data_IF_517636986414
#
_entry.id   IF_517636986414
#
_cell.length_a   1.000
_cell.length_b   1.000
_cell.length_c   1.000
_cell.angle_alpha   90.00
_cell.angle_beta   90.00
_cell.angle_gamma   90.00
#
_symmetry.space_group_name_H-M   'P 1'
#
loop_
_entity.id
_entity.type
_entity.pdbx_description
1 polymer ?
#
# COMPACT_ATOMS: atom_id res chain seq x y z
N UNK A 1 -1.50 -8.05 26.33
CA UNK A 1 0.14 -8.15 25.43
C UNK A 1 0.14 -6.57 24.69
N UNK A 2 0.63 -6.11 25.10
CA UNK A 2 0.67 -4.40 24.38
C UNK A 2 2.29 -5.09 23.30
N UNK A 3 1.21 -4.42 22.41
CA UNK A 3 2.39 -4.33 21.54
C UNK A 3 2.77 -2.93 20.91
N UNK A 4 3.48 -2.31 21.75
CA UNK A 4 4.31 -0.77 21.37
C UNK A 4 5.13 -0.98 20.51
N UNK A 5 4.29 -0.20 19.46
CA UNK A 5 5.10 0.52 18.01
C UNK A 5 5.12 1.37 18.12
N UNK A 6 6.63 1.93 18.70
CA UNK A 6 6.94 3.16 19.29
C UNK A 6 7.49 3.77 17.62
N UNK A 7 6.78 4.41 16.72
CA UNK A 7 7.27 5.12 15.57
C UNK A 7 8.10 6.11 16.22
N UNK A 8 9.32 5.55 15.30
CA UNK A 8 10.65 6.47 15.67
C UNK A 8 10.50 7.56 14.48
N UNK A 9 10.00 7.88 13.81
CA UNK A 9 9.36 8.88 13.03
C UNK A 9 7.74 9.59 12.52
N UNK A 10 8.16 10.77 13.04
CA UNK A 10 6.42 11.20 12.27
C UNK A 10 6.15 11.17 11.18
N UNK A 11 6.66 10.87 10.21
CA UNK A 11 6.35 11.08 8.87
C UNK A 11 5.48 9.50 8.23
N UNK A 12 5.00 8.80 9.27
CA UNK A 12 4.63 7.34 8.27
C UNK A 12 2.86 7.98 8.12
N UNK A 13 2.93 8.15 6.63
CA UNK A 13 1.52 8.04 6.26
C UNK A 13 1.34 6.63 5.82
N UNK A 14 0.59 5.72 6.61
CA UNK A 14 0.01 4.37 6.87
C UNK A 14 -1.44 4.07 6.98
N UNK A 15 -2.29 5.33 6.71
CA UNK A 15 -3.61 5.24 6.79
C UNK A 15 -4.86 5.70 5.47
N UNK A 16 -5.41 5.22 5.02
CA UNK A 16 -6.04 6.21 3.79
C UNK A 16 -7.09 6.93 4.58
N UNK A 17 -6.65 8.66 4.02
CA UNK A 17 -7.65 9.63 4.66
C UNK A 17 -7.75 10.27 3.12
N UNK A 18 -9.23 10.44 2.99
CA UNK A 18 -9.38 11.02 2.27
C UNK A 18 -9.37 12.67 2.90
N UNK A 19 -8.05 13.52 2.20
CA UNK A 19 -8.17 14.61 2.25
C UNK A 19 -7.23 15.17 3.53
N UNK A 20 -6.09 15.91 3.52
CA UNK A 20 -5.13 16.30 4.65
C UNK A 20 -4.20 15.20 4.83
N UNK A 21 -2.81 15.53 4.56
CA UNK A 21 -2.34 14.43 4.85
C UNK A 21 -1.21 14.78 6.77
N UNK A 22 -2.22 14.57 7.92
CA UNK A 22 -1.90 14.81 8.71
C UNK A 22 -0.58 13.78 9.10
N UNK A 23 0.40 13.93 9.18
CA UNK A 23 1.03 13.70 9.84
C UNK A 23 0.85 13.10 11.90
N UNK A 24 1.10 12.07 12.18
CA UNK A 24 1.00 11.73 13.49
C UNK A 24 1.91 12.93 14.21
N UNK A 25 1.44 13.66 15.16
CA UNK A 25 2.97 13.99 16.08
C UNK A 25 3.72 13.27 16.88
N UNK A 26 4.67 13.87 16.82
CA UNK A 26 5.83 12.77 17.72
C UNK A 26 5.25 12.61 18.92
N UNK A 27 5.23 11.17 19.61
CA UNK A 27 4.65 11.06 20.52
C UNK A 27 3.55 9.83 20.49
N UNK A 28 2.76 10.01 19.07
CA UNK A 28 1.42 9.31 18.58
C UNK A 28 1.80 7.52 19.41
N UNK A 29 0.91 6.89 19.00
CA UNK A 29 0.49 5.68 19.32
C UNK A 29 -0.05 5.00 18.75
N UNK A 30 0.02 4.00 18.06
CA UNK A 30 -0.82 2.85 17.23
C UNK A 30 -1.19 2.07 18.69
N UNK A 31 -2.12 1.06 18.55
CA UNK A 31 -2.74 0.11 19.69
C UNK A 31 -3.50 -0.66 18.93
N UNK A 32 -3.46 -1.69 18.94
CA UNK A 32 -4.18 -2.90 18.62
C UNK A 32 -5.67 -2.88 20.31
N UNK A 33 -7.13 -3.19 19.68
CA UNK A 33 -7.80 -3.11 20.36
C UNK A 33 -8.46 -3.78 20.07
N UNK A 34 -9.81 -4.33 20.48
CA UNK A 34 -11.14 -5.17 20.36
C UNK A 34 -11.83 -4.72 19.20
N UNK A 35 -11.50 -3.55 18.45
CA UNK A 35 -12.27 -2.67 17.45
C UNK A 35 -11.09 -2.54 16.16
N UNK A 36 -10.30 -3.48 16.65
CA UNK A 36 -8.85 -3.15 15.21
C UNK A 36 -7.90 -2.07 15.63
N UNK A 37 -7.65 -1.52 15.23
CA UNK A 37 -5.95 -0.60 15.14
C UNK A 37 -6.82 1.02 15.58
N UNK A 38 -6.42 1.30 16.49
CA UNK A 38 -6.05 2.86 16.82
C UNK A 38 -4.79 3.52 16.57
N UNK A 39 -4.93 5.37 16.12
CA UNK A 39 -3.08 5.57 16.24
C UNK A 39 -4.32 6.89 17.38
N UNK A 40 -3.61 7.42 18.30
CA UNK A 40 -3.63 8.51 19.34
C UNK A 40 -2.82 8.97 19.28
N UNK A 41 -2.89 10.56 19.27
CA UNK A 41 -1.70 11.79 19.67
C UNK A 41 -1.11 11.21 20.90
N UNK A 42 -0.11 11.92 21.05
CA UNK A 42 0.43 12.37 22.58
C UNK A 42 -0.33 12.90 23.83
N UNK A 43 -1.35 13.37 23.74
CA UNK A 43 -2.14 13.79 24.49
C UNK A 43 -3.31 12.83 24.67
N UNK A 44 -3.62 11.80 24.03
CA UNK A 44 -4.38 10.08 24.05
C UNK A 44 -5.53 10.89 22.44
N UNK A 45 -5.84 11.78 22.31
CA UNK A 45 -7.03 12.24 21.40
C UNK A 45 -6.60 11.30 20.02
N UNK A 46 -7.95 10.97 19.37
CA UNK A 46 -7.76 10.14 18.80
C UNK A 46 -7.52 10.65 17.35
N UNK A 47 -6.52 10.08 16.44
CA UNK A 47 -6.19 10.92 15.24
C UNK A 47 -6.68 9.87 13.86
N UNK A 48 -6.85 8.52 14.19
CA UNK A 48 -7.52 7.40 13.02
C UNK A 48 -8.39 6.17 14.19
N UNK A 49 -8.76 5.72 13.62
CA UNK A 49 -9.12 3.99 13.89
C UNK A 49 -9.76 3.76 12.52
N UNK A 50 -9.22 2.22 12.58
CA UNK A 50 -10.05 1.08 11.40
C UNK A 50 -11.25 0.55 11.76
N UNK A 51 -11.93 0.94 12.89
CA UNK A 51 -13.26 0.41 13.01
C UNK A 51 -13.83 -0.89 12.51
N UNK A 52 -13.11 -1.92 12.63
CA UNK A 52 -13.56 -3.10 12.34
C UNK A 52 -15.17 -4.00 12.69
N UNK A 53 -15.69 -4.20 12.46
CA UNK A 53 -16.92 -4.91 12.73
C UNK A 53 -16.75 -5.83 13.65
N UNK A 54 -16.17 -7.14 13.36
CA UNK A 54 -15.32 -7.80 13.85
C UNK A 54 -14.54 -7.69 15.39
N UNK A 55 -15.26 -8.62 16.29
CA UNK A 55 -13.84 -8.75 17.23
C UNK A 55 -12.53 -9.04 17.27
N UNK A 56 -11.54 -8.56 17.24
CA UNK A 56 -10.10 -8.64 17.11
C UNK A 56 -9.80 -8.90 18.21
N UNK A 57 -8.73 -10.53 17.91
CA UNK A 57 -8.48 -11.49 19.17
C UNK A 57 -7.22 -11.35 19.25
N UNK A 58 -6.34 -11.55 18.34
CA UNK A 58 -5.25 -11.55 17.56
C UNK A 58 -4.55 -10.34 16.84
N UNK A 59 -3.36 -9.79 16.92
CA UNK A 59 -2.42 -9.64 15.65
C UNK A 59 -1.54 -10.19 15.65
N UNK A 60 -1.15 -10.42 14.30
CA UNK A 60 0.45 -11.37 13.81
C UNK A 60 0.88 -10.80 12.58
N UNK A 61 2.15 -11.08 12.63
CA UNK A 61 2.99 -10.41 12.04
C UNK A 61 3.86 -11.79 10.71
N UNK A 62 2.96 -12.20 9.90
CA UNK A 62 3.52 -13.26 9.29
C UNK A 62 4.64 -12.91 8.50
N UNK A 63 5.35 -14.47 8.07
CA UNK A 63 6.74 -14.43 7.91
C UNK A 63 7.06 -13.42 6.09
N UNK A 64 5.74 -13.70 5.60
CA UNK A 64 5.31 -12.97 4.49
C UNK A 64 6.33 -11.28 4.72
N UNK A 65 5.52 -10.60 5.91
CA UNK A 65 5.91 -9.77 6.15
C UNK A 65 4.44 -8.87 6.07
N UNK A 66 3.27 -9.63 6.33
CA UNK A 66 2.32 -9.43 6.26
C UNK A 66 1.56 -8.86 7.70
N UNK A 67 1.00 -8.20 7.99
CA UNK A 67 0.58 -7.94 9.30
C UNK A 67 -1.09 -8.04 9.19
N UNK A 68 -1.60 -8.72 9.98
CA UNK A 68 -2.79 -9.64 9.99
C UNK A 68 -3.15 -9.18 11.36
N UNK A 69 -4.70 -8.79 11.37
CA UNK A 69 -5.44 -8.78 12.53
C UNK A 69 -6.61 -10.36 12.56
N UNK A 70 -6.59 -11.09 13.44
CA UNK A 70 -7.74 -12.12 13.19
C UNK A 70 -8.90 -12.36 14.86
N UNK A 71 -10.11 -12.63 14.04
CA UNK A 71 -11.12 -12.88 15.46
C UNK A 71 -10.31 -13.83 16.36
N UNK A 72 -11.38 -14.64 17.82
CA UNK A 72 -11.19 -15.73 18.28
C UNK A 72 -11.11 -17.07 17.80
N UNK A 73 -11.74 -17.00 16.47
CA UNK A 73 -11.84 -18.19 15.85
C UNK A 73 -10.52 -18.37 14.39
N UNK A 74 -9.69 -17.45 14.25
CA UNK A 74 -8.71 -17.08 13.44
C UNK A 74 -8.99 -16.60 12.07
N UNK A 75 -10.13 -16.30 12.24
CA UNK A 75 -10.44 -15.51 10.69
C UNK A 75 -10.06 -14.36 10.98
N UNK A 76 -9.66 -14.14 9.32
CA UNK A 76 -8.57 -12.85 9.46
C UNK A 76 -9.69 -11.58 9.30
N UNK A 77 -9.18 -10.74 9.87
CA UNK A 77 -10.62 -9.56 9.42
C UNK A 77 -10.10 -8.31 9.12
N UNK A 78 -8.56 -7.91 8.64
CA UNK A 78 -7.93 -6.65 8.45
C UNK A 78 -6.31 -7.32 7.76
N UNK A 79 -5.88 -6.86 6.88
CA UNK A 79 -4.60 -7.23 6.65
C UNK A 79 -3.69 -5.79 6.01
N UNK A 80 -2.42 -5.59 6.13
CA UNK A 80 -1.56 -4.55 5.96
C UNK A 80 -1.87 -4.42 4.09
N UNK A 81 -1.55 -5.60 3.25
CA UNK A 81 -1.37 -6.09 2.50
C UNK A 81 -2.68 -5.62 1.26
N UNK A 82 -3.69 -5.36 2.09
CA UNK A 82 -4.77 -5.09 0.80
C UNK A 82 -4.95 -3.15 0.89
N UNK A 83 -4.18 -2.89 1.68
CA UNK A 83 -3.74 -1.34 1.66
C UNK A 83 -1.98 -0.99 1.27
N UNK A 84 -1.40 -0.96 0.13
CA UNK A 84 -0.40 -0.79 -0.39
C UNK A 84 -0.43 0.87 -0.17
N UNK A 85 0.48 1.26 0.00
CA UNK A 85 0.66 3.05 0.05
C UNK A 85 2.00 3.30 -1.32
N UNK A 86 2.85 2.80 -1.47
CA UNK A 86 4.08 4.18 -1.98
C UNK A 86 4.34 2.71 -2.53
N UNK A 87 5.01 1.63 -2.07
CA UNK A 87 5.88 -0.02 -2.78
C UNK A 87 5.16 -0.48 -2.38
N UNK A 88 5.28 -1.97 -3.25
CA UNK A 88 4.50 -3.04 -3.74
C UNK A 88 5.59 -4.02 -2.94
N UNK A 89 5.23 -4.53 -1.84
CA UNK A 89 6.48 -5.65 -1.16
C UNK A 89 5.93 -6.96 -1.84
N UNK A 90 7.51 -7.53 -1.57
CA UNK A 90 7.68 -9.15 -2.09
C UNK A 90 6.19 -9.90 -1.33
N UNK A 91 5.73 -10.33 -1.96
CA UNK A 91 4.20 -11.68 -1.68
C UNK A 91 3.23 -10.69 -1.85
N UNK A 92 3.18 -9.16 -2.18
CA UNK A 92 1.75 -8.25 -2.06
C UNK A 92 1.11 -8.33 -3.95
N UNK A 93 0.09 -8.65 -3.76
CA UNK A 93 -0.63 -8.34 -4.87
C UNK A 93 -1.35 -6.76 -4.89
N UNK A 94 -1.26 -6.06 -5.94
CA UNK A 94 -2.43 -4.92 -6.68
C UNK A 94 -3.71 -5.32 -7.22
N UNK A 95 -4.47 -5.36 -6.74
CA UNK A 95 -5.47 -5.21 -7.74
C UNK A 95 -6.03 -3.94 -8.12
N UNK A 96 -7.22 -4.37 -9.56
CA UNK A 96 -6.89 -3.52 -10.52
C UNK A 96 -8.06 -2.01 -9.75
N UNK A 97 -8.52 -1.96 -9.28
CA UNK A 97 -9.32 -1.15 -7.85
C UNK A 97 -8.08 -0.48 -7.18
N UNK A 98 -7.02 -1.16 -7.31
CA UNK A 98 -5.73 -0.65 -6.17
C UNK A 98 -4.71 0.53 -6.94
N UNK A 99 -4.04 1.08 -6.69
CA UNK A 99 -3.20 2.46 -6.69
C UNK A 99 -1.92 2.21 -6.07
N UNK A 100 -0.76 2.53 -6.50
CA UNK A 100 0.55 3.07 -6.25
C UNK A 100 0.99 4.46 -6.45
N UNK A 101 1.20 5.00 -5.49
CA UNK A 101 1.67 6.46 -5.46
C UNK A 101 2.69 6.70 -4.74
N UNK A 102 3.30 6.81 -5.43
CA UNK A 102 5.05 7.30 -5.55
C UNK A 102 5.49 8.38 -4.09
N UNK A 103 6.20 8.22 -2.98
CA UNK A 103 6.71 9.28 -2.31
C UNK A 103 7.06 10.33 -2.86
N UNK A 104 7.19 11.75 -2.37
CA UNK A 104 7.98 12.94 -2.64
C UNK A 104 9.30 12.75 -2.79
N UNK A 105 9.81 12.19 -1.53
CA UNK A 105 11.06 11.68 -1.51
C UNK A 105 11.65 10.62 -0.86
N UNK A 106 12.91 10.07 -0.54
CA UNK A 106 13.54 8.86 0.19
C UNK A 106 13.23 9.08 1.99
N UNK A 107 13.28 10.76 2.06
CA UNK A 107 12.39 10.64 3.42
C UNK A 107 11.32 11.64 3.75
N UNK A 108 10.88 11.98 2.51
CA UNK A 108 9.35 12.70 2.98
C UNK A 108 8.40 11.97 1.82
N UNK A 109 7.56 10.67 2.73
CA UNK A 109 6.55 9.90 2.86
C UNK A 109 4.96 10.86 1.99
N UNK A 110 5.10 12.25 1.61
CA UNK A 110 4.24 13.04 1.25
C UNK A 110 3.78 12.14 -0.39
N UNK A 111 2.78 12.61 -0.91
CA UNK A 111 2.48 11.91 -2.27
C UNK A 111 3.43 12.91 -2.83
N UNK A 112 3.60 11.94 -3.48
CA UNK A 112 5.25 11.82 -4.72
C UNK A 112 4.56 12.49 -6.15
N UNK A 113 4.97 12.04 -7.52
CA UNK A 113 4.74 12.60 -8.48
C UNK A 113 4.71 11.64 -9.61
N UNK A 114 4.72 10.24 -9.33
CA UNK A 114 4.29 9.07 -10.33
C UNK A 114 3.07 7.95 -9.91
N UNK A 115 2.11 7.45 -10.39
CA UNK A 115 1.13 6.68 -10.03
C UNK A 115 1.39 5.77 -10.44
N UNK A 116 1.06 4.63 -10.08
CA UNK A 116 0.98 2.79 -10.91
C UNK A 116 -0.44 2.33 -10.37
N UNK A 117 -1.14 2.31 -11.72
CA UNK A 117 -2.51 2.10 -11.11
C UNK A 117 -3.22 1.62 -12.79
N UNK A 118 -4.33 0.57 -12.80
CA UNK A 118 -4.89 -0.18 -14.00
C UNK A 118 -5.64 0.77 -14.53
N UNK A 119 -6.06 0.58 -16.21
CA UNK A 119 -6.68 1.47 -17.20
C UNK A 119 -6.86 0.60 -17.89
N UNK A 120 -7.97 0.37 -18.52
CA UNK A 120 -8.43 -0.68 -19.87
C UNK A 120 -8.14 -1.49 -19.98
N UNK A 121 -7.90 -2.98 -18.86
CA UNK A 121 -7.01 -3.91 -18.75
C UNK A 121 -6.17 -4.27 -18.93
N UNK A 122 -5.14 -2.74 -18.71
CA UNK A 122 -3.47 -2.56 -18.87
C UNK A 122 -3.12 -1.98 -17.68
N UNK A 123 -1.53 -1.88 -17.48
CA UNK A 123 -0.86 -1.45 -16.01
C UNK A 123 -0.26 -0.28 -16.56
N UNK A 124 -0.65 0.85 -15.77
CA UNK A 124 -0.25 2.26 -16.63
C UNK A 124 0.89 2.72 -15.62
N UNK A 125 1.90 3.50 -15.62
CA UNK A 125 2.78 4.43 -14.97
C UNK A 125 2.48 5.66 -15.49
N UNK A 126 1.70 6.55 -14.79
CA UNK A 126 1.78 8.29 -15.18
C UNK A 126 2.09 8.86 -14.30
N UNK A 127 3.08 10.50 -14.79
CA UNK A 127 3.02 11.44 -14.21
C UNK A 127 1.75 11.92 -13.12
N UNK A 128 2.10 12.46 -12.32
CA UNK A 128 0.73 12.99 -11.20
C UNK A 128 1.11 14.66 -10.99
N UNK A 129 -0.07 15.35 -11.41
CA UNK A 129 0.76 16.78 -11.47
C UNK A 129 0.16 17.55 -9.81
N UNK A 130 0.82 16.68 -9.15
CA UNK A 130 0.97 17.39 -7.45
C UNK A 130 1.00 18.98 -7.30
N UNK A 131 0.21 19.64 -6.73
CA UNK A 131 -1.56 19.22 -5.74
C UNK A 131 -2.37 18.44 -6.09
N UNK A 132 -3.06 18.62 -7.94
CA UNK A 132 -3.77 18.50 -8.44
C UNK A 132 -3.58 16.77 -8.40
N UNK A 133 -5.02 16.21 -8.67
CA UNK A 133 -4.86 14.63 -9.07
C UNK A 133 -5.09 14.59 -10.47
N UNK A 134 -4.86 15.36 -11.57
CA UNK A 134 -4.48 14.75 -12.61
C UNK A 134 -3.45 14.33 -13.09
N UNK A 135 -3.57 13.35 -14.32
CA UNK A 135 -2.79 12.30 -14.51
C UNK A 135 -2.00 12.69 -15.87
N UNK A 136 -0.72 12.96 -16.14
CA UNK A 136 -0.45 13.13 -17.38
C UNK A 136 0.01 12.25 -18.44
N UNK A 137 -0.31 12.26 -19.63
CA UNK A 137 0.53 11.05 -19.83
C UNK A 137 1.09 9.84 -19.89
N UNK A 138 1.44 8.35 -19.99
CA UNK A 138 1.42 7.88 -18.96
C UNK A 138 3.40 7.11 -19.47
N UNK A 139 3.80 7.35 -18.65
CA UNK A 139 5.49 7.28 -18.77
C UNK A 139 5.35 6.28 -19.62
N UNK A 140 5.04 5.35 -19.10
CA UNK A 140 4.91 3.59 -19.41
C UNK A 140 3.92 2.60 -19.10
N UNK A 141 3.37 1.97 -20.48
CA UNK A 141 2.66 0.92 -20.18
C UNK A 141 2.85 -0.71 -20.23
N UNK A 142 2.29 -0.96 -19.46
CA UNK A 142 2.48 -2.75 -19.29
C UNK A 142 1.09 -3.62 -20.29
N UNK A 143 1.02 -3.37 -21.64
CA UNK A 143 0.30 -3.80 -22.55
C UNK A 143 0.12 -5.15 -22.59
N UNK A 144 -1.33 -5.49 -21.24
CA UNK A 144 -2.00 -6.50 -21.30
C UNK A 144 -3.09 -7.31 -22.37
N UNK A 145 -3.17 -6.42 -23.61
CA UNK A 145 -3.85 -6.27 -24.44
C UNK A 145 -5.93 -6.95 -24.07
N UNK A 146 -5.57 -5.86 -22.89
CA UNK A 146 -6.94 -5.43 -22.09
C UNK A 146 -7.69 -6.64 -21.16
N UNK A 147 -6.41 -7.76 -20.85
CA UNK A 147 -6.69 -8.92 -19.75
C UNK A 147 -6.01 -8.92 -18.64
N UNK A 148 -5.08 -7.36 -18.09
CA UNK A 148 -4.62 -7.57 -16.78
C UNK A 148 -5.53 -7.89 -16.07
N UNK A 149 -5.36 -8.72 -15.01
CA UNK A 149 -5.92 -8.95 -13.73
C UNK A 149 -5.46 -8.60 -12.26
N UNK A 150 -4.05 -8.81 -12.33
CA UNK A 150 -3.51 -8.35 -11.18
C UNK A 150 -1.85 -8.20 -10.97
N UNK A 151 -1.56 -7.35 -10.46
CA UNK A 151 0.42 -7.29 -10.03
C UNK A 151 0.72 -7.60 -9.23
N UNK A 152 1.58 -8.85 -9.17
CA UNK A 152 2.36 -9.20 -8.14
C UNK A 152 3.49 -9.40 -7.73
N UNK A 153 4.31 -8.94 -7.15
CA UNK A 153 5.85 -9.26 -6.66
C UNK A 153 5.71 -10.59 -5.85
N UNK A 154 6.41 -11.25 -6.09
CA UNK A 154 6.88 -12.56 -5.56
C UNK A 154 8.15 -12.66 -4.59
N UNK A 155 8.13 -13.76 -3.51
CA UNK A 155 9.54 -13.98 -3.06
C UNK A 155 10.43 -14.07 -3.57
N UNK A 156 10.51 -14.32 -5.18
CA UNK A 156 12.21 -14.38 -6.12
C UNK A 156 12.35 -12.84 -6.33
N UNK A 157 11.91 -12.18 -6.17
CA UNK A 157 12.14 -10.80 -7.05
C UNK A 157 11.27 -10.32 -7.68
N UNK A 158 10.22 -11.18 -8.53
CA UNK A 158 9.94 -10.75 -9.85
C UNK A 158 8.70 -9.92 -9.76
N UNK A 159 8.36 -9.10 -10.88
CA UNK A 159 7.01 -8.76 -10.55
C UNK A 159 6.90 -8.87 -12.06
N UNK A 160 5.22 -8.84 -12.22
CA UNK A 160 4.31 -9.44 -13.25
C UNK A 160 2.60 -9.50 -13.33
N UNK A 161 1.86 -9.44 -14.03
CA UNK A 161 0.57 -9.25 -14.06
C UNK A 161 0.13 -10.53 -15.05
N UNK A 162 -0.32 -11.35 -13.69
CA UNK A 162 -1.56 -12.19 -14.10
C UNK A 162 -2.43 -11.68 -15.24
N UNK A 163 -3.00 -12.76 -15.86
CA UNK A 163 -3.96 -11.96 -17.05
C UNK A 163 -5.33 -12.48 -16.69
N UNK A 164 -6.65 -12.29 -17.39
CA UNK A 164 -7.99 -13.22 -17.57
C UNK A 164 -7.97 -14.70 -17.91
N UNK A 165 -6.73 -14.34 -18.88
CA UNK A 165 -6.70 -16.00 -19.96
C UNK A 165 -5.56 -16.98 -19.42
N UNK A 166 -5.24 -16.18 -18.42
CA UNK A 166 -4.24 -17.12 -17.74
C UNK A 166 -2.45 -17.07 -18.25
N UNK A 167 -2.25 -15.91 -18.66
CA UNK A 167 -1.23 -15.59 -19.18
C UNK A 167 -0.63 -14.97 -18.28
N UNK A 168 1.29 -15.17 -18.02
CA UNK A 168 1.69 -14.31 -16.71
C UNK A 168 2.50 -12.73 -17.95
N UNK A 169 2.68 -11.90 -17.90
CA UNK A 169 3.35 -11.11 -18.29
C UNK A 169 3.68 -9.86 -17.44
N UNK A 170 4.95 -10.09 -17.57
CA UNK A 170 6.81 -9.76 -17.08
C UNK A 170 7.04 -8.17 -17.88
N UNK A 171 6.97 -6.75 -16.55
CA UNK A 171 7.45 -5.61 -17.37
C UNK A 171 8.48 -5.63 -18.22
N UNK A 172 8.40 -5.33 -19.61
CA UNK A 172 9.33 -5.43 -20.16
C UNK A 172 10.37 -4.00 -19.86
N UNK A 173 11.46 -4.54 -19.71
CA UNK A 173 12.92 -2.92 -18.92
C UNK A 173 13.29 -2.56 -20.43
N UNK A 174 13.44 -1.39 -20.87
CA UNK A 174 14.20 -0.74 -21.89
C UNK A 174 15.26 -0.75 -20.77
N UNK A 175 16.67 -0.94 -21.86
CA UNK A 175 17.82 -1.05 -20.54
C UNK A 175 18.35 0.09 -19.40
N UNK A 176 17.19 -0.47 -18.26
CA UNK A 176 17.80 0.51 -17.21
C UNK A 176 16.49 0.73 -16.53
N UNK A 177 15.73 0.42 -16.44
CA UNK A 177 13.90 0.72 -15.56
C UNK A 177 14.12 -0.46 -15.10
N UNK A 178 14.52 0.41 -13.60
CA UNK A 178 14.25 -0.68 -12.24
C UNK A 178 13.01 -0.56 -11.86
N UNK A 179 11.96 -1.66 -12.05
CA UNK A 179 10.75 -1.10 -11.77
C UNK A 179 10.46 -1.50 -9.86
N UNK A 180 11.69 -1.84 -8.99
CA UNK A 180 11.81 -1.09 -7.71
C UNK A 180 11.94 0.19 -7.52
N UNK A 181 12.51 1.07 -8.39
CA UNK A 181 13.22 2.12 -8.14
C UNK A 181 12.04 3.29 -8.97
N UNK A 182 10.93 3.22 -9.99
CA UNK A 182 9.91 4.18 -10.27
C UNK A 182 9.16 4.28 -8.94
N UNK A 183 8.94 3.99 -7.71
CA UNK A 183 8.46 3.85 -6.39
C UNK A 183 9.43 4.65 -5.16
N UNK A 184 10.22 4.59 -5.36
CA UNK A 184 11.35 5.29 -4.37
C UNK A 184 11.83 7.16 -4.69
#
# INVERSE_FOLDING_TARGET
MDIDIRLKDPKIGCFPVNVSFATAPAGSQVRITSAGLTLSGPKGNSIWASNLASVVSVGSMLDTGNFVLLTGNFEKVWQNFEHPTDTLLPTQSLQPEGTLTSRLTDTNYTTGRFQLYFKEGNVLLSPLAWPSPLLYDSYYVLDASGAALTLLFNELGNIYVNTTNGTIIQPQGSNGISWISILR
#
